data_IF_929847883557
#
_entry.id   IF_929847883557
#
_cell.length_a   1.000
_cell.length_b   1.000
_cell.length_c   1.000
_cell.angle_alpha   90.00
_cell.angle_beta   90.00
_cell.angle_gamma   90.00
#
_symmetry.space_group_name_H-M   'P 1'
#
loop_
_entity.id
_entity.type
_entity.pdbx_description
1 polymer ?
#
# COMPACT_ATOMS: atom_id res chain seq x y z
N UNK A 1 -52.92 34.28 -20.00
CA UNK A 1 -51.47 34.20 -20.10
C UNK A 1 -51.05 33.58 -21.77
N UNK A 2 -50.37 34.73 -21.76
CA UNK A 2 -49.68 33.83 -23.46
C UNK A 2 -48.72 32.42 -23.17
N UNK A 3 -49.13 31.70 -23.95
CA UNK A 3 -48.50 30.61 -24.00
C UNK A 3 -46.40 31.08 -24.47
N UNK A 4 -45.75 30.71 -23.85
CA UNK A 4 -44.19 31.37 -24.11
C UNK A 4 -44.32 29.70 -24.57
N UNK A 5 -44.27 29.78 -26.30
CA UNK A 5 -43.97 28.82 -27.27
C UNK A 5 -41.98 28.47 -26.96
N UNK A 6 -42.36 26.87 -27.36
CA UNK A 6 -40.92 26.30 -27.27
C UNK A 6 -40.30 25.94 -28.13
N UNK A 7 -38.71 27.10 -28.53
CA UNK A 7 -38.18 26.20 -30.13
C UNK A 7 -37.36 25.93 -29.69
N UNK A 8 -36.93 24.82 -30.34
CA UNK A 8 -35.51 23.82 -29.64
C UNK A 8 -35.20 24.32 -31.19
N UNK A 9 -33.83 24.35 -30.78
CA UNK A 9 -32.06 24.46 -32.06
C UNK A 9 -32.01 22.88 -32.09
N UNK A 10 -31.90 22.23 -33.31
CA UNK A 10 -31.72 21.02 -33.80
C UNK A 10 -30.57 19.96 -32.97
N UNK A 11 -29.56 21.14 -32.34
CA UNK A 11 -28.59 20.60 -31.44
C UNK A 11 -29.07 19.92 -30.03
N UNK A 12 -30.59 20.67 -29.60
CA UNK A 12 -31.15 20.43 -28.49
C UNK A 12 -31.88 19.12 -28.94
N UNK A 13 -33.05 19.07 -30.13
CA UNK A 13 -33.58 18.36 -30.70
C UNK A 13 -33.20 17.03 -30.57
N UNK A 14 -31.70 17.34 -31.03
CA UNK A 14 -30.84 15.43 -30.90
C UNK A 14 -30.94 15.30 -29.86
N UNK A 15 -29.71 16.47 -29.04
CA UNK A 15 -29.88 15.68 -27.35
C UNK A 15 -31.21 15.22 -26.72
N UNK A 16 -32.65 15.75 -26.69
CA UNK A 16 -33.52 15.54 -25.99
C UNK A 16 -34.07 14.17 -26.61
N UNK A 17 -34.19 14.12 -27.85
CA UNK A 17 -33.95 12.40 -28.71
C UNK A 17 -33.32 11.71 -28.23
N UNK A 18 -32.40 11.79 -27.83
CA UNK A 18 -31.25 10.61 -27.81
C UNK A 18 -31.56 10.14 -25.66
N UNK A 19 -31.93 11.20 -25.39
CA UNK A 19 -32.52 11.09 -23.73
C UNK A 19 -33.44 10.24 -23.70
N UNK A 20 -34.31 10.76 -24.65
CA UNK A 20 -35.29 9.74 -24.82
C UNK A 20 -35.63 7.83 -25.16
N UNK A 21 -34.68 8.11 -26.04
CA UNK A 21 -34.41 6.48 -26.66
C UNK A 21 -33.31 5.98 -26.06
N UNK A 22 -32.62 6.51 -25.34
CA UNK A 22 -31.32 5.59 -24.60
C UNK A 22 -31.80 4.94 -23.48
N UNK A 23 -31.69 3.57 -23.38
CA UNK A 23 -32.45 2.92 -21.88
C UNK A 23 -31.48 2.52 -21.03
N UNK A 24 -30.38 3.60 -20.94
CA UNK A 24 -29.78 3.68 -19.66
C UNK A 24 -29.81 5.09 -19.21
N UNK A 25 -30.33 6.25 -19.42
CA UNK A 25 -31.13 7.43 -19.21
C UNK A 25 -32.27 7.09 -17.45
N UNK A 26 -31.64 7.66 -16.69
CA UNK A 26 -32.62 7.68 -15.64
C UNK A 26 -33.95 8.34 -16.02
N UNK A 27 -34.89 7.29 -15.60
CA UNK A 27 -36.76 7.75 -15.85
C UNK A 27 -36.89 9.00 -16.13
N UNK A 28 -36.91 9.60 -14.86
CA UNK A 28 -36.76 11.01 -14.63
C UNK A 28 -36.27 12.46 -15.64
N UNK A 29 -35.05 11.79 -15.46
CA UNK A 29 -34.36 12.62 -17.42
C UNK A 29 -35.15 12.37 -18.63
N UNK A 30 -35.35 11.10 -18.65
CA UNK A 30 -36.31 10.98 -20.22
C UNK A 30 -37.73 11.45 -19.67
N UNK A 31 -38.27 11.83 -19.04
CA UNK A 31 -39.66 12.40 -18.61
C UNK A 31 -39.41 14.08 -18.93
N UNK A 32 -38.43 14.20 -18.61
CA UNK A 32 -37.94 15.84 -18.70
C UNK A 32 -37.64 16.19 -20.14
N UNK A 33 -37.26 15.48 -20.70
CA UNK A 33 -36.86 15.55 -22.07
C UNK A 33 -38.21 15.50 -23.19
N UNK A 34 -38.95 14.28 -22.47
CA UNK A 34 -40.44 14.26 -23.24
C UNK A 34 -41.02 15.54 -22.72
N UNK A 35 -41.10 15.77 -21.83
CA UNK A 35 -42.20 16.97 -21.79
C UNK A 35 -41.78 18.18 -22.41
N UNK A 36 -40.40 18.66 -22.38
CA UNK A 36 -40.14 19.73 -23.83
C UNK A 36 -40.31 19.29 -24.55
N UNK A 37 -40.30 17.73 -25.53
CA UNK A 37 -40.16 17.48 -26.67
C UNK A 37 -41.79 18.01 -27.18
N UNK A 38 -42.68 17.25 -26.47
CA UNK A 38 -44.27 17.19 -26.65
C UNK A 38 -44.67 19.32 -26.47
N UNK A 39 -43.99 19.70 -25.60
CA UNK A 39 -44.57 21.07 -25.58
C UNK A 39 -43.76 21.63 -26.68
N UNK A 40 -42.72 21.50 -27.02
CA UNK A 40 -42.04 22.02 -28.64
C UNK A 40 -43.00 21.91 -29.66
N UNK A 41 -43.92 20.72 -29.59
CA UNK A 41 -44.62 20.15 -30.54
C UNK A 41 -46.19 20.48 -30.51
N UNK A 42 -46.37 21.63 -29.53
CA UNK A 42 -47.45 22.67 -29.42
C UNK A 42 -48.81 21.40 -29.14
N UNK A 43 -48.01 20.36 -27.75
CA UNK A 43 -49.23 19.66 -27.13
C UNK A 43 -49.82 20.52 -26.13
N UNK A 44 -51.20 20.48 -25.73
CA UNK A 44 -51.25 20.93 -24.79
C UNK A 44 -50.78 20.13 -22.88
N UNK A 45 -50.87 21.03 -22.15
CA UNK A 45 -49.85 20.49 -21.31
C UNK A 45 -50.54 19.45 -19.97
N UNK A 46 -52.13 19.57 -20.25
CA UNK A 46 -52.83 18.40 -19.94
C UNK A 46 -53.06 16.78 -20.30
N UNK A 47 -52.78 17.34 -21.83
CA UNK A 47 -52.45 15.56 -22.56
C UNK A 47 -51.08 15.15 -21.95
N UNK A 48 -49.82 16.17 -22.14
CA UNK A 48 -48.36 15.91 -21.76
C UNK A 48 -48.37 15.12 -20.43
N UNK A 49 -48.81 16.06 -19.58
CA UNK A 49 -49.15 15.63 -18.10
C UNK A 49 -49.76 13.94 -17.99
N UNK A 50 -50.84 13.75 -18.70
CA UNK A 50 -51.16 12.37 -18.96
C UNK A 50 -50.38 11.38 -19.70
N UNK A 51 -49.60 11.97 -20.78
CA UNK A 51 -48.96 11.39 -21.42
C UNK A 51 -47.84 10.51 -20.75
N UNK A 52 -47.07 11.42 -20.50
CA UNK A 52 -45.76 10.82 -19.57
C UNK A 52 -45.85 10.57 -17.71
N UNK A 53 -47.54 10.64 -17.16
CA UNK A 53 -47.87 10.17 -16.57
C UNK A 53 -47.46 11.47 -15.20
N UNK A 54 -47.42 12.75 -15.08
CA UNK A 54 -46.76 13.34 -14.12
C UNK A 54 -48.09 14.44 -13.96
N UNK A 55 -47.81 15.52 -13.07
CA UNK A 55 -49.14 16.76 -12.69
C UNK A 55 -48.72 17.52 -13.96
N UNK A 56 -49.83 18.08 -14.10
CA UNK A 56 -49.62 19.61 -14.61
C UNK A 56 -48.97 20.98 -14.20
N UNK A 57 -48.23 20.58 -13.04
CA UNK A 57 -47.63 21.61 -12.28
C UNK A 57 -46.48 21.00 -12.69
N UNK A 58 -46.01 19.75 -12.77
CA UNK A 58 -44.50 19.41 -12.76
C UNK A 58 -44.56 19.40 -14.24
N UNK A 59 -45.31 19.67 -15.50
CA UNK A 59 -44.91 19.90 -16.98
C UNK A 59 -44.63 21.05 -17.02
N UNK A 60 -45.63 22.03 -15.97
CA UNK A 60 -45.01 23.81 -16.05
C UNK A 60 -43.63 23.87 -15.92
N UNK A 61 -43.71 23.57 -14.79
CA UNK A 61 -42.27 23.45 -14.08
C UNK A 61 -40.91 23.13 -14.93
N UNK A 62 -40.90 22.33 -15.67
CA UNK A 62 -39.74 21.89 -16.41
C UNK A 62 -39.90 22.75 -17.97
N UNK A 63 -41.35 23.23 -18.24
CA UNK A 63 -41.00 23.71 -19.40
C UNK A 63 -40.90 25.57 -19.13
N UNK A 64 -40.52 25.99 -17.86
CA UNK A 64 -40.41 27.69 -17.42
C UNK A 64 -38.91 27.15 -17.33
N UNK A 65 -38.09 25.88 -16.58
CA UNK A 65 -36.54 25.86 -16.14
C UNK A 65 -36.01 25.47 -17.83
N UNK A 66 -36.60 25.13 -18.66
CA UNK A 66 -36.00 24.77 -19.94
C UNK A 66 -36.38 26.38 -20.48
N UNK A 67 -36.82 26.90 -20.70
CA UNK A 67 -36.84 28.37 -21.58
C UNK A 67 -36.39 29.29 -20.68
N UNK A 68 -35.71 29.06 -19.37
CA UNK A 68 -34.74 29.60 -18.39
C UNK A 68 -32.95 29.42 -18.29
N UNK A 69 -32.86 28.45 -18.60
CA UNK A 69 -31.50 27.60 -18.71
C UNK A 69 -31.51 26.58 -19.99
N UNK A 70 -32.44 26.41 -20.99
CA UNK A 70 -32.36 25.49 -21.76
C UNK A 70 -31.84 23.86 -21.07
N UNK A 71 -31.24 23.77 -21.84
CA UNK A 71 -31.01 21.87 -21.56
C UNK A 71 -30.23 21.75 -19.96
N UNK A 72 -29.18 22.45 -19.67
CA UNK A 72 -29.11 22.90 -18.20
C UNK A 72 -29.86 22.86 -17.07
N UNK A 73 -31.30 23.29 -17.73
CA UNK A 73 -32.56 23.80 -16.69
C UNK A 73 -33.23 22.38 -16.66
N UNK A 74 -32.66 21.52 -17.09
CA UNK A 74 -33.63 19.77 -17.05
C UNK A 74 -33.05 19.42 -15.80
N UNK A 75 -31.49 19.47 -15.55
CA UNK A 75 -30.49 18.70 -14.88
C UNK A 75 -31.42 19.02 -13.31
N UNK A 76 -30.62 18.29 -12.33
CA UNK A 76 -31.03 17.94 -11.00
C UNK A 76 -30.28 19.71 -10.10
N UNK A 77 -31.11 20.23 -9.59
CA UNK A 77 -30.59 21.66 -8.77
C UNK A 77 -29.61 21.20 -7.49
N UNK A 78 -28.26 21.79 -7.60
CA UNK A 78 -27.40 21.48 -6.48
C UNK A 78 -27.91 21.67 -5.26
N UNK A 79 -27.63 21.12 -4.06
CA UNK A 79 -28.34 21.14 -2.53
C UNK A 79 -29.25 20.39 -2.44
N UNK A 80 -29.92 19.37 -3.14
CA UNK A 80 -31.33 18.05 -3.03
C UNK A 80 -30.34 17.35 -1.88
N UNK A 81 -29.62 17.46 -1.14
CA UNK A 81 -29.65 16.37 -0.16
C UNK A 81 -29.59 16.76 1.60
N UNK A 82 -29.38 16.09 1.99
CA UNK A 82 -29.55 16.16 3.83
C UNK A 82 -28.55 17.52 3.96
N UNK A 83 -28.64 18.85 4.08
CA UNK A 83 -27.58 19.54 4.79
C UNK A 83 -26.84 18.96 5.89
N UNK A 84 -24.96 19.69 5.64
CA UNK A 84 -24.45 19.09 6.42
C UNK A 84 -24.39 19.61 7.83
N UNK A 85 -24.58 18.38 8.84
CA UNK A 85 -25.17 18.88 10.51
C UNK A 85 -24.24 19.45 10.96
N UNK A 86 -22.92 18.99 10.51
CA UNK A 86 -21.18 19.29 11.13
C UNK A 86 -21.22 20.79 10.58
N UNK A 87 -20.78 21.63 11.59
CA UNK A 87 -20.53 22.92 11.47
C UNK A 87 -18.74 23.07 10.75
N UNK A 88 -18.73 23.63 9.46
CA UNK A 88 -17.41 23.75 8.55
C UNK A 88 -16.19 23.93 9.53
N UNK A 89 -16.27 24.65 10.44
CA UNK A 89 -15.37 25.30 11.75
C UNK A 89 -15.43 24.24 12.46
N UNK A 90 -16.06 23.44 12.83
CA UNK A 90 -15.73 21.85 13.69
C UNK A 90 -15.11 20.81 13.16
N UNK A 91 -15.23 20.68 10.79
CA UNK A 91 -14.57 20.07 10.57
C UNK A 91 -12.78 19.87 10.07
N UNK A 92 -12.43 21.95 10.15
CA UNK A 92 -11.41 22.20 10.35
C UNK A 92 -10.47 21.94 11.46
N UNK A 93 -10.94 22.21 12.89
CA UNK A 93 -11.03 21.65 13.88
C UNK A 93 -10.71 20.34 14.34
N UNK A 94 -11.36 19.51 13.64
CA UNK A 94 -11.23 18.16 13.73
C UNK A 94 -9.67 17.49 12.53
N UNK A 95 -9.75 18.12 11.50
CA UNK A 95 -8.64 17.88 10.42
C UNK A 95 -6.99 18.40 11.27
N UNK A 96 -7.40 19.69 11.46
CA UNK A 96 -6.20 20.19 12.25
C UNK A 96 -5.47 19.50 13.31
N UNK A 97 -6.63 19.16 14.25
CA UNK A 97 -5.84 18.46 15.62
C UNK A 97 -5.12 17.21 15.35
N UNK A 98 -5.85 16.32 14.34
CA UNK A 98 -5.79 14.93 13.71
C UNK A 98 -4.31 15.01 13.21
N UNK A 99 -3.85 15.56 12.37
CA UNK A 99 -2.17 15.88 12.63
C UNK A 99 -1.49 16.21 13.51
N UNK A 100 -1.49 16.66 14.38
CA UNK A 100 -0.76 17.31 15.33
C UNK A 100 -1.05 15.90 16.39
N UNK A 101 0.06 15.64 17.55
CA UNK A 101 0.08 14.72 18.84
C UNK A 101 -0.71 15.63 19.80
N UNK A 102 -1.40 14.83 20.53
CA UNK A 102 -2.62 15.31 21.44
C UNK A 102 -1.28 15.57 22.88
N UNK A 103 -1.52 17.05 23.59
CA UNK A 103 -0.59 17.56 24.98
C UNK A 103 -0.53 16.08 25.97
N UNK A 104 -1.77 15.24 26.12
CA UNK A 104 -1.91 14.39 27.31
C UNK A 104 -2.42 12.72 26.47
N UNK A 105 -2.44 13.05 25.65
CA UNK A 105 -2.69 11.30 24.73
C UNK A 105 -1.81 10.96 24.18
N UNK A 106 -1.00 9.71 23.80
CA UNK A 106 -0.33 9.48 22.71
C UNK A 106 -0.33 9.45 21.30
N UNK A 107 -1.46 9.43 21.16
CA UNK A 107 -2.23 9.97 19.86
C UNK A 107 -3.93 9.93 19.77
N UNK A 108 -4.48 10.28 18.81
CA UNK A 108 -5.98 10.62 18.64
C UNK A 108 -6.46 9.58 18.51
N UNK A 109 -7.58 9.06 18.86
CA UNK A 109 -8.75 8.41 18.60
C UNK A 109 -9.83 8.84 18.23
N UNK A 110 -10.74 7.87 17.38
CA UNK A 110 -11.86 8.57 16.81
C UNK A 110 -13.07 8.92 18.11
N UNK A 111 -12.91 8.33 19.43
CA UNK A 111 -13.46 8.74 20.54
C UNK A 111 -13.27 9.86 21.26
N UNK A 112 -11.83 10.04 21.28
CA UNK A 112 -11.07 10.94 21.84
C UNK A 112 -11.54 12.56 21.17
N UNK A 113 -11.07 12.40 19.60
CA UNK A 113 -11.56 13.28 18.87
C UNK A 113 -12.70 13.74 18.94
N UNK A 114 -13.75 12.83 18.89
CA UNK A 114 -15.52 12.87 18.83
C UNK A 114 -15.44 13.95 20.05
N UNK A 115 -15.31 13.87 21.35
CA UNK A 115 -15.19 14.02 22.64
C UNK A 115 -14.70 15.88 22.40
N UNK A 116 -13.64 15.78 22.24
CA UNK A 116 -12.85 17.05 22.43
C UNK A 116 -13.56 18.32 20.71
N UNK A 117 -14.21 17.90 19.79
CA UNK A 117 -15.00 18.52 18.81
C UNK A 117 -16.63 18.69 19.00
N UNK A 118 -16.71 17.85 20.08
CA UNK A 118 -18.23 18.25 20.57
C UNK A 118 -19.29 17.29 18.87
N UNK A 119 -18.92 16.36 18.42
CA UNK A 119 -19.39 15.65 17.47
C UNK A 119 -19.60 14.50 17.50
N UNK A 120 -20.41 12.89 16.67
CA UNK A 120 -20.14 11.94 16.62
C UNK A 120 -18.88 11.49 16.36
N UNK A 121 -18.50 9.85 17.44
CA UNK A 121 -17.69 9.24 16.53
C UNK A 121 -17.48 8.92 15.00
N UNK A 122 -19.05 8.29 14.91
CA UNK A 122 -19.13 8.35 13.52
C UNK A 122 -18.70 9.41 12.10
N UNK A 123 -18.87 10.69 12.79
CA UNK A 123 -18.36 11.77 12.45
C UNK A 123 -16.87 11.81 12.12
N UNK A 124 -16.34 11.59 13.08
CA UNK A 124 -14.89 11.94 12.92
C UNK A 124 -14.24 10.72 11.98
N UNK A 125 -15.02 9.36 12.20
CA UNK A 125 -14.23 8.61 11.55
C UNK A 125 -14.13 8.72 9.93
N UNK A 126 -15.55 9.59 9.45
CA UNK A 126 -15.93 9.51 7.83
C UNK A 126 -15.07 10.76 7.51
N UNK A 127 -14.66 11.39 8.39
CA UNK A 127 -13.86 12.71 7.80
C UNK A 127 -12.45 12.27 7.99
N UNK A 128 -11.86 11.45 9.02
CA UNK A 128 -10.50 11.11 8.78
C UNK A 128 -10.95 10.16 7.30
N UNK A 129 -11.63 9.16 6.96
CA UNK A 129 -11.76 8.39 6.38
C UNK A 129 -11.95 9.14 5.01
N UNK A 130 -11.99 10.32 4.90
CA UNK A 130 -12.25 11.01 3.34
C UNK A 130 -11.09 11.92 3.47
N UNK A 131 -10.38 11.85 4.19
CA UNK A 131 -8.90 12.84 4.00
C UNK A 131 -7.41 11.23 4.35
N UNK A 132 -7.59 10.32 4.38
CA UNK A 132 -6.92 9.46 4.72
C UNK A 132 -6.37 9.65 5.88
N UNK A 133 -6.75 10.28 6.77
CA UNK A 133 -6.24 10.48 8.05
C UNK A 133 -6.25 9.38 8.78
N UNK A 134 -4.77 8.78 9.37
CA UNK A 134 -5.13 7.37 9.92
C UNK A 134 -3.85 7.60 10.70
N UNK A 135 -4.42 8.49 12.91
CA UNK A 135 -3.37 8.95 13.53
C UNK A 135 -2.71 7.23 14.17
N UNK A 136 -3.60 6.63 14.37
CA UNK A 136 -3.59 5.35 15.13
C UNK A 136 -2.18 4.26 13.78
N UNK A 137 -1.60 4.78 12.99
CA UNK A 137 -0.67 3.96 12.09
C UNK A 137 0.37 5.23 12.23
N UNK A 138 2.02 4.61 12.64
CA UNK A 138 3.17 5.26 12.72
C UNK A 138 3.68 4.15 11.75
N UNK A 139 4.38 4.20 10.88
CA UNK A 139 5.33 3.68 10.06
C UNK A 139 6.96 4.44 9.85
N UNK A 140 7.59 3.51 10.81
CA UNK A 140 8.89 3.77 11.17
C UNK A 140 9.63 3.95 9.89
N UNK A 141 10.35 4.89 9.40
CA UNK A 141 11.43 5.26 8.57
C UNK A 141 12.93 5.82 8.99
N UNK A 142 13.84 5.37 7.73
CA UNK A 142 14.57 6.18 8.11
C UNK A 142 15.48 6.86 6.87
N UNK A 143 15.78 7.94 6.76
CA UNK A 143 16.53 8.32 5.59
C UNK A 143 18.01 8.03 5.52
N UNK A 144 18.05 7.50 4.66
CA UNK A 144 19.78 7.43 3.87
C UNK A 144 20.57 8.30 4.18
N UNK A 145 21.87 8.52 4.79
CA UNK A 145 23.18 9.86 4.59
C UNK A 145 23.67 8.99 4.04
N UNK A 146 23.49 8.12 3.49
CA UNK A 146 24.53 7.56 2.47
C UNK A 146 25.15 8.26 0.76
N UNK A 147 25.93 8.70 0.91
CA UNK A 147 26.14 10.01 -0.05
C UNK A 147 26.03 9.50 -1.80
N UNK A 148 26.33 8.01 -1.93
CA UNK A 148 25.90 7.58 -2.90
C UNK A 148 24.62 7.15 -3.24
N UNK A 149 23.52 7.38 -2.03
CA UNK A 149 22.40 6.81 -2.12
C UNK A 149 21.78 6.20 -3.98
N UNK A 150 21.87 7.45 -4.65
CA UNK A 150 20.97 7.32 -5.97
C UNK A 150 21.77 5.81 -6.89
N UNK A 151 23.34 6.29 -6.56
CA UNK A 151 24.41 5.37 -7.70
C UNK A 151 24.10 4.09 -7.12
N UNK A 152 23.99 3.71 -6.23
CA UNK A 152 23.47 2.21 -5.33
C UNK A 152 21.92 1.98 -5.58
N UNK A 153 21.02 2.92 -5.26
CA UNK A 153 19.23 2.28 -5.56
C UNK A 153 19.25 2.25 -6.99
N UNK A 154 20.11 2.85 -8.03
CA UNK A 154 19.92 2.47 -9.53
C UNK A 154 20.73 0.86 -9.62
N UNK A 155 21.89 1.08 -9.22
CA UNK A 155 22.68 -0.35 -9.68
C UNK A 155 21.30 -1.39 -9.25
N UNK A 156 21.30 -1.12 -7.92
CA UNK A 156 20.05 -2.32 -7.28
C UNK A 156 18.56 -2.70 -8.36
N UNK A 157 18.23 -1.60 -8.72
CA UNK A 157 16.79 -1.39 -9.38
C UNK A 157 17.01 -1.77 -10.68
N UNK A 158 17.92 -1.29 -11.30
CA UNK A 158 18.69 -2.21 -12.62
C UNK A 158 18.33 -3.49 -13.11
N UNK A 159 19.17 -3.79 -11.42
CA UNK A 159 19.48 -5.64 -11.72
C UNK A 159 17.80 -6.27 -11.65
N UNK A 160 16.59 -5.58 -10.83
CA UNK A 160 15.81 -6.29 -11.16
C UNK A 160 14.64 -5.93 -12.56
N UNK A 161 15.00 -4.63 -12.70
CA UNK A 161 13.96 -4.39 -13.86
C UNK A 161 14.85 -5.08 -15.51
N UNK A 162 16.15 -5.11 -15.70
CA UNK A 162 17.18 -5.77 -16.53
C UNK A 162 18.12 -6.27 -16.14
N UNK A 163 17.15 -8.31 -15.99
CA UNK A 163 18.22 -8.72 -14.98
C UNK A 163 19.54 -9.37 -16.14
N UNK A 164 20.64 -9.21 -16.12
CA UNK A 164 21.95 -9.52 -17.40
C UNK A 164 21.31 -11.27 -17.93
N UNK A 165 21.65 -11.18 -19.09
CA UNK A 165 21.71 -12.38 -19.43
C UNK A 165 22.59 -13.32 -19.02
N UNK A 166 22.58 -14.90 -18.66
CA UNK A 166 23.59 -15.78 -18.15
C UNK A 166 24.36 -15.58 -16.73
N UNK A 167 23.03 -14.59 -16.05
CA UNK A 167 23.50 -14.51 -14.75
C UNK A 167 22.34 -14.82 -13.67
N UNK A 168 23.16 -14.81 -12.19
CA UNK A 168 21.94 -14.97 -11.25
C UNK A 168 22.33 -13.85 -10.70
N UNK A 169 20.44 -13.35 -9.89
CA UNK A 169 20.61 -12.35 -8.95
C UNK A 169 20.17 -12.94 -8.11
N UNK A 170 20.97 -12.83 -6.66
CA UNK A 170 20.56 -13.03 -5.82
C UNK A 170 20.48 -12.03 -4.58
N UNK A 171 19.73 -11.85 -3.70
CA UNK A 171 19.40 -10.98 -2.61
C UNK A 171 19.55 -12.05 -1.67
N UNK A 172 21.06 -11.21 -0.79
CA UNK A 172 21.41 -12.03 -0.10
C UNK A 172 21.42 -10.77 1.14
N UNK A 173 21.13 -12.07 2.82
CA UNK A 173 21.65 -10.82 3.93
C UNK A 173 21.30 -12.49 5.38
N UNK A 174 21.51 -11.63 6.59
CA UNK A 174 21.16 -12.84 7.47
C UNK A 174 20.53 -12.36 8.96
N UNK A 175 19.46 -13.24 8.63
CA UNK A 175 19.02 -13.10 9.58
C UNK A 175 19.70 -13.54 10.88
N UNK A 176 19.73 -12.81 11.85
CA UNK A 176 20.62 -12.48 13.43
C UNK A 176 19.27 -13.17 14.19
N UNK A 177 19.70 -14.09 15.37
CA UNK A 177 19.05 -13.85 16.49
C UNK A 177 17.79 -14.66 16.08
N UNK A 178 17.55 -15.69 15.34
CA UNK A 178 16.22 -16.57 15.26
C UNK A 178 16.36 -17.20 16.52
N UNK A 179 15.19 -17.00 17.50
CA UNK A 179 15.15 -17.39 18.82
C UNK A 179 14.35 -18.68 18.60
N UNK A 180 15.18 -19.66 20.11
CA UNK A 180 14.61 -20.93 20.31
C UNK A 180 13.55 -20.69 21.50
N UNK A 181 12.16 -19.82 21.66
CA UNK A 181 11.49 -19.79 22.64
C UNK A 181 10.24 -20.79 22.71
N UNK A 182 10.28 -21.35 24.08
CA UNK A 182 9.27 -22.38 24.62
C UNK A 182 8.35 -21.93 25.49
N UNK A 183 7.00 -21.65 24.97
CA UNK A 183 5.78 -21.22 25.64
C UNK A 183 5.75 -22.37 27.00
N UNK A 184 5.50 -21.75 28.17
CA UNK A 184 5.34 -22.07 29.43
C UNK A 184 4.34 -22.78 29.30
N UNK A 185 3.10 -22.25 28.72
CA UNK A 185 1.71 -22.81 28.22
C UNK A 185 1.71 -23.37 27.05
N UNK A 186 0.50 -24.17 26.90
CA UNK A 186 -0.11 -24.01 25.48
C UNK A 186 -1.42 -23.25 25.27
N UNK A 187 -1.06 -22.55 24.02
CA UNK A 187 -1.92 -21.57 24.16
C UNK A 187 -3.62 -22.21 23.37
N UNK A 188 -4.69 -21.33 23.45
CA UNK A 188 -6.00 -22.10 23.24
C UNK A 188 -6.13 -21.86 21.32
N UNK A 189 -6.18 -23.00 20.96
CA UNK A 189 -6.65 -22.57 19.76
C UNK A 189 -7.47 -21.53 18.97
N UNK A 190 -7.19 -21.65 17.87
CA UNK A 190 -8.50 -20.56 17.00
C UNK A 190 -9.73 -21.45 17.03
N UNK A 191 -11.01 -20.39 17.52
CA UNK A 191 -12.00 -20.87 17.81
C UNK A 191 -13.18 -20.18 17.32
N UNK A 192 -14.74 -20.56 16.78
CA UNK A 192 -16.07 -19.82 16.38
C UNK A 192 -16.19 -18.84 17.74
N UNK A 193 -16.32 -17.46 17.22
CA UNK A 193 -16.42 -16.49 18.66
C UNK A 193 -14.87 -16.03 19.16
N UNK A 194 -13.71 -16.83 19.35
CA UNK A 194 -12.74 -16.21 20.23
C UNK A 194 -10.96 -16.27 19.22
N UNK A 195 -10.56 -15.58 19.12
CA UNK A 195 -9.15 -15.52 18.50
C UNK A 195 -8.01 -16.70 19.50
N UNK A 196 -6.85 -17.11 18.35
CA UNK A 196 -6.01 -18.10 18.91
C UNK A 196 -5.59 -17.26 19.98
N UNK A 197 -5.16 -17.73 21.27
CA UNK A 197 -4.30 -17.09 22.16
C UNK A 197 -3.23 -18.12 22.46
N UNK A 198 -1.94 -17.18 23.31
CA UNK A 198 -0.50 -17.81 23.35
C UNK A 198 -0.16 -17.04 24.74
N UNK A 199 0.46 -17.47 25.83
CA UNK A 199 1.17 -17.55 26.59
C UNK A 199 1.93 -15.99 26.64
N UNK A 200 1.95 -14.61 27.40
CA UNK A 200 3.36 -13.96 27.33
C UNK A 200 4.81 -14.95 27.92
N UNK A 201 4.88 -15.76 28.58
CA UNK A 201 5.97 -16.38 29.16
C UNK A 201 6.56 -17.28 28.34
N UNK A 202 8.05 -17.23 28.07
CA UNK A 202 8.54 -18.29 27.32
C UNK A 202 10.23 -18.79 28.13
N UNK A 203 10.38 -19.90 27.93
CA UNK A 203 12.24 -20.40 28.29
C UNK A 203 12.63 -19.49 26.95
N UNK A 204 14.00 -19.26 27.20
CA UNK A 204 15.25 -18.78 26.09
C UNK A 204 16.08 -19.92 26.06
N UNK A 205 16.30 -20.83 25.01
CA UNK A 205 16.66 -22.39 24.39
C UNK A 205 18.15 -21.68 24.04
N UNK A 206 18.07 -20.19 23.23
CA UNK A 206 19.52 -19.79 22.80
C UNK A 206 18.70 -19.59 21.32
N UNK A 207 19.99 -19.02 20.38
CA UNK A 207 19.69 -18.55 18.83
C UNK A 207 20.28 -19.04 18.19
N UNK A 208 20.04 -18.68 16.95
CA UNK A 208 20.93 -19.23 15.63
C UNK A 208 20.64 -18.08 14.52
N UNK A 209 21.67 -17.67 13.36
CA UNK A 209 21.89 -17.02 12.62
C UNK A 209 21.13 -17.99 11.57
N UNK A 210 20.64 -17.51 10.68
CA UNK A 210 20.07 -17.96 8.89
C UNK A 210 21.05 -16.61 7.81
N UNK A 211 21.71 -17.62 6.94
CA UNK A 211 22.01 -16.76 5.76
C UNK A 211 21.00 -17.22 5.16
N UNK A 212 20.92 -16.22 3.94
CA UNK A 212 19.86 -16.65 2.79
C UNK A 212 19.93 -15.78 1.64
N UNK A 213 20.12 -16.29 0.71
CA UNK A 213 20.64 -15.79 -0.99
C UNK A 213 18.98 -16.51 -1.54
N UNK A 214 17.84 -15.62 -1.86
CA UNK A 214 16.74 -15.45 -2.84
C UNK A 214 16.94 -15.52 -3.87
N UNK A 215 17.11 -16.24 -4.68
CA UNK A 215 16.91 -16.00 -6.47
C UNK A 215 16.37 -15.49 -6.61
N UNK A 216 16.09 -13.96 -7.43
CA UNK A 216 14.93 -13.30 -8.18
C UNK A 216 14.31 -13.79 -9.09
N UNK A 217 15.31 -14.44 -9.88
CA UNK A 217 14.53 -15.20 -10.95
C UNK A 217 13.44 -16.35 -10.83
N UNK A 218 13.32 -16.94 -9.78
CA UNK A 218 12.59 -18.20 -9.91
C UNK A 218 12.24 -18.48 -8.15
N UNK A 219 12.74 -17.38 -7.48
CA UNK A 219 12.42 -17.42 -5.90
C UNK A 219 12.87 -18.42 -4.70
N UNK A 220 13.73 -19.21 -5.67
CA UNK A 220 14.73 -20.35 -4.52
C UNK A 220 15.83 -20.09 -3.61
N UNK A 221 15.97 -20.52 -2.70
CA UNK A 221 16.24 -20.41 -1.45
C UNK A 221 17.87 -21.06 -1.53
N UNK A 222 19.10 -20.58 -1.32
CA UNK A 222 20.42 -20.84 -0.82
C UNK A 222 20.45 -20.47 0.40
N UNK A 223 20.57 -21.60 1.41
CA UNK A 223 20.87 -21.01 2.90
C UNK A 223 21.48 -21.74 3.46
N UNK A 224 21.86 -21.23 4.62
CA UNK A 224 23.46 -21.75 5.62
C UNK A 224 22.98 -21.34 7.16
N UNK A 225 22.65 -22.35 7.67
CA UNK A 225 22.44 -21.84 9.28
C UNK A 225 23.97 -21.83 9.89
N UNK A 226 24.21 -21.19 11.13
CA UNK A 226 25.31 -20.78 11.80
C UNK A 226 24.84 -20.14 12.98
N UNK A 227 25.69 -20.76 13.95
CA UNK A 227 25.51 -19.87 15.20
C UNK A 227 25.94 -18.49 15.87
N UNK A 228 26.76 -17.64 14.73
CA UNK A 228 27.60 -16.64 14.52
C UNK A 228 26.88 -15.69 12.98
N UNK A 229 27.09 -14.67 12.76
CA UNK A 229 27.19 -13.73 11.82
C UNK A 229 28.52 -13.07 11.53
N UNK A 230 29.03 -13.75 11.38
CA UNK A 230 30.87 -13.30 11.59
C UNK A 230 31.32 -13.24 9.60
N UNK A 231 32.26 -12.44 10.12
CA UNK A 231 33.16 -12.72 8.11
C UNK A 231 33.30 -13.86 7.65
N UNK A 232 33.56 -14.96 8.94
CA UNK A 232 33.93 -16.48 8.47
C UNK A 232 32.87 -17.21 8.12
N UNK A 233 31.68 -16.88 8.46
CA UNK A 233 30.25 -17.45 8.52
C UNK A 233 29.70 -17.43 7.02
N UNK A 234 30.08 -15.70 6.55
CA UNK A 234 29.37 -15.41 5.68
C UNK A 234 30.61 -15.48 4.20
N UNK A 235 31.55 -15.87 4.30
CA UNK A 235 32.43 -16.55 3.77
C UNK A 235 32.03 -17.92 3.11
N UNK A 236 31.97 -18.58 4.57
CA UNK A 236 31.32 -20.05 4.28
C UNK A 236 30.06 -20.66 3.75
N UNK A 237 29.00 -19.06 3.95
CA UNK A 237 27.85 -18.93 2.89
C UNK A 237 28.42 -18.52 2.04
N UNK A 238 29.26 -17.60 1.31
CA UNK A 238 29.66 -17.63 -0.58
C UNK A 238 29.75 -18.83 -1.14
N UNK A 239 30.86 -19.70 -0.23
CA UNK A 239 31.43 -20.91 -0.62
C UNK A 239 29.81 -22.23 -1.15
N UNK A 240 28.66 -21.98 0.12
CA UNK A 240 27.66 -22.62 -0.22
C UNK A 240 27.21 -22.20 -1.59
N UNK A 241 26.87 -20.58 -1.71
CA UNK A 241 26.28 -20.42 -2.85
C UNK A 241 27.33 -20.53 -4.57
N UNK A 242 28.67 -20.64 -4.45
CA UNK A 242 29.34 -21.04 -5.20
C UNK A 242 29.58 -22.62 -5.95
N UNK A 243 29.09 -23.07 -4.63
CA UNK A 243 28.75 -25.34 -5.11
C UNK A 243 27.71 -25.15 -5.55
N UNK A 244 26.05 -24.31 -5.54
CA UNK A 244 25.25 -25.17 -5.13
C UNK A 244 24.51 -23.94 -6.82
N UNK A 245 25.08 -23.47 -7.39
CA UNK A 245 25.40 -22.36 -8.47
C UNK A 245 25.94 -23.00 -9.78
N UNK A 246 25.11 -23.00 -10.96
CA UNK A 246 25.93 -23.59 -11.91
C UNK A 246 27.53 -22.54 -12.38
N UNK A 247 28.37 -23.27 -12.72
CA UNK A 247 29.75 -22.72 -13.02
C UNK A 247 29.62 -21.33 -14.11
N UNK A 248 29.24 -22.15 -14.93
CA UNK A 248 28.69 -21.32 -16.24
C UNK A 248 28.16 -20.04 -15.79
N UNK A 249 27.42 -19.90 -14.87
CA UNK A 249 26.53 -18.17 -14.83
C UNK A 249 27.34 -17.42 -13.93
N UNK A 250 27.29 -15.47 -14.15
CA UNK A 250 27.69 -15.20 -13.66
C UNK A 250 26.77 -14.90 -12.21
N UNK A 251 26.89 -14.59 -11.43
CA UNK A 251 26.76 -13.95 -9.61
C UNK A 251 26.66 -12.69 -9.04
N UNK A 252 25.51 -11.79 -9.41
CA UNK A 252 24.99 -10.65 -9.01
C UNK A 252 24.52 -10.77 -7.56
N UNK A 253 25.21 -10.63 -6.29
CA UNK A 253 25.17 -10.20 -4.87
C UNK A 253 24.82 -9.34 -4.77
N UNK A 254 23.08 -8.68 -4.24
CA UNK A 254 22.58 -7.49 -3.77
C UNK A 254 22.90 -8.11 -2.49
N UNK A 255 23.46 -7.32 -1.88
CA UNK A 255 23.73 -7.35 -0.13
C UNK A 255 23.60 -5.96 0.56
N UNK A 256 23.50 -6.28 1.92
CA UNK A 256 23.92 -4.52 2.58
C UNK A 256 25.03 -4.01 3.05
N UNK A 257 25.32 -2.93 3.25
CA UNK A 257 26.95 -2.58 3.86
C UNK A 257 26.92 -2.94 4.83
N UNK A 258 26.98 -3.63 5.37
CA UNK A 258 27.76 -4.30 6.30
C UNK A 258 28.85 -4.30 6.48
N UNK A 259 29.78 -4.24 7.58
CA UNK A 259 31.31 -4.25 7.65
C UNK A 259 31.80 -5.64 7.39
N UNK A 260 30.90 -7.03 7.87
CA UNK A 260 31.48 -8.38 7.68
C UNK A 260 31.31 -8.50 5.81
N UNK A 261 30.78 -8.17 5.53
CA UNK A 261 30.62 -8.47 3.75
C UNK A 261 31.91 -7.94 3.26
N UNK A 262 32.57 -6.77 3.71
CA UNK A 262 33.79 -5.65 3.01
C UNK A 262 35.03 -6.02 4.49
N UNK A 263 35.11 -7.23 5.02
CA UNK A 263 36.49 -8.11 5.36
C UNK A 263 37.42 -8.26 4.45
N UNK A 264 38.88 -8.08 4.93
CA UNK A 264 39.46 -8.29 4.10
C UNK A 264 39.96 -9.77 3.76
N UNK A 265 39.23 -11.03 4.33
CA UNK A 265 39.62 -11.96 3.71
C UNK A 265 38.33 -12.34 3.01
N UNK A 266 37.08 -11.60 2.95
CA UNK A 266 35.91 -12.10 2.22
C UNK A 266 36.60 -11.09 0.43
N UNK A 267 37.08 -9.59 0.47
CA UNK A 267 37.39 -9.08 -0.47
C UNK A 267 38.88 -9.81 -1.50
N UNK A 268 39.61 -10.81 -1.02
CA UNK A 268 40.38 -11.70 -0.56
C UNK A 268 40.04 -12.83 -1.85
N UNK A 269 39.00 -13.55 -1.52
CA UNK A 269 37.87 -14.92 -1.91
C UNK A 269 37.35 -13.84 -3.19
N UNK A 270 36.16 -12.99 -3.12
CA UNK A 270 36.13 -12.53 -4.46
C UNK A 270 36.99 -12.01 -5.53
N UNK A 271 37.79 -11.91 -5.48
CA UNK A 271 39.11 -11.66 -6.15
C UNK A 271 39.41 -12.85 -6.68
N UNK A 272 39.68 -14.21 -6.18
CA UNK A 272 39.83 -15.15 -7.05
C UNK A 272 38.60 -16.10 -7.49
N UNK A 273 37.42 -14.82 -7.40
CA UNK A 273 36.33 -15.71 -7.99
C UNK A 273 35.35 -14.86 -8.77
N UNK A 274 35.87 -14.79 -9.78
CA UNK A 274 35.31 -12.86 -10.82
C UNK A 274 33.75 -13.15 -10.82
N UNK A 275 33.36 -14.41 -11.27
CA UNK A 275 32.17 -14.65 -11.72
C UNK A 275 30.93 -14.09 -10.43
N UNK A 276 31.69 -13.57 -9.31
CA UNK A 276 30.67 -12.81 -8.06
C UNK A 276 30.64 -11.26 -8.23
N UNK A 277 29.80 -10.53 -8.70
CA UNK A 277 29.52 -9.59 -8.35
C UNK A 277 28.84 -8.88 -7.46
N UNK A 278 29.60 -8.00 -6.67
CA UNK A 278 28.70 -7.34 -5.55
C UNK A 278 27.94 -6.03 -5.43
N UNK A 279 26.85 -6.24 -5.48
CA UNK A 279 25.78 -4.52 -5.43
C UNK A 279 25.23 -4.92 -4.03
N UNK A 280 25.70 -3.21 -3.09
CA UNK A 280 25.53 -2.92 -1.48
C UNK A 280 24.24 -1.76 -1.49
N UNK A 281 23.08 -2.36 -1.16
CA UNK A 281 22.06 -1.60 -0.88
C UNK A 281 22.52 0.16 -0.35
N UNK A 282 21.92 1.10 -0.39
CA UNK A 282 22.42 2.07 0.17
C UNK A 282 22.39 2.01 1.58
N UNK A 283 22.81 2.90 2.36
CA UNK A 283 22.93 2.95 4.16
C UNK A 283 21.37 3.03 4.63
N UNK A 284 20.88 2.09 5.87
CA UNK A 284 19.71 2.16 5.75
C UNK A 284 18.38 2.31 4.84
N UNK A 285 18.49 1.96 3.65
CA UNK A 285 17.84 0.94 2.79
C UNK A 285 17.73 -0.62 2.44
N UNK A 286 17.47 -1.22 3.67
CA UNK A 286 17.17 -2.72 3.59
C UNK A 286 16.28 -3.13 2.87
N UNK A 287 15.16 -2.30 2.66
CA UNK A 287 13.93 -2.56 1.91
C UNK A 287 14.15 -2.35 0.33
N UNK A 288 15.23 -2.10 -0.10
CA UNK A 288 15.63 -2.55 -2.01
C UNK A 288 16.04 -4.30 -1.68
N UNK A 289 16.90 -4.79 -0.45
CA UNK A 289 16.65 -6.31 -1.18
C UNK A 289 15.56 -7.09 -0.54
N UNK A 290 14.95 -7.95 -1.46
CA UNK A 290 14.26 -8.92 -1.20
C UNK A 290 14.13 -9.80 -0.43
N UNK A 291 15.23 -10.10 0.16
CA UNK A 291 15.12 -11.06 0.93
C UNK A 291 15.21 -10.89 2.66
N UNK A 292 14.80 -9.91 2.69
CA UNK A 292 13.84 -8.97 3.80
C UNK A 292 12.32 -9.59 4.22
N UNK A 293 11.93 -9.85 2.68
CA UNK A 293 10.31 -10.06 2.66
C UNK A 293 10.20 -11.44 2.68
N UNK A 294 11.14 -12.50 2.41
CA UNK A 294 11.37 -14.07 2.63
C UNK A 294 11.21 -13.69 4.66
N UNK A 295 12.49 -12.84 5.20
CA UNK A 295 12.55 -13.03 6.37
C UNK A 295 11.72 -12.54 7.18
N UNK A 296 10.06 -11.92 6.82
CA UNK A 296 9.27 -11.51 7.29
C UNK A 296 8.58 -12.97 7.33
N UNK A 297 8.34 -13.51 6.30
CA UNK A 297 7.72 -15.02 6.03
C UNK A 297 8.44 -15.62 7.27
N UNK A 298 9.42 -16.30 7.17
CA UNK A 298 9.90 -16.95 8.64
C UNK A 298 9.99 -16.48 9.70
N UNK A 299 9.86 -15.01 9.85
CA UNK A 299 9.39 -14.98 10.96
C UNK A 299 8.34 -14.90 11.65
N UNK A 300 7.07 -15.13 10.95
CA UNK A 300 5.95 -15.49 10.88
C UNK A 300 5.86 -17.36 11.53
N UNK A 301 6.69 -17.68 10.65
CA UNK A 301 6.68 -18.92 10.89
C UNK A 301 7.00 -19.40 12.09
N UNK A 302 8.24 -18.70 12.58
CA UNK A 302 9.50 -18.90 14.00
C UNK A 302 8.58 -18.43 15.34
N UNK A 303 7.43 -17.30 14.85
CA UNK A 303 6.66 -16.70 15.87
C UNK A 303 5.58 -17.54 16.33
N UNK A 304 4.76 -18.25 15.35
CA UNK A 304 3.66 -18.61 15.45
C UNK A 304 3.78 -20.34 16.39
N UNK A 305 4.94 -20.58 16.33
CA UNK A 305 5.40 -22.45 16.66
C UNK A 305 6.59 -21.75 18.47
N UNK A 306 6.34 -22.91 19.12
CA UNK A 306 7.10 -22.79 20.30
C UNK A 306 8.37 -24.22 20.27
N UNK A 307 9.51 -23.57 20.62
CA UNK A 307 10.77 -24.80 20.26
C UNK A 307 12.07 -25.30 21.90
N UNK A 308 11.58 -26.36 22.13
CA UNK A 308 12.30 -26.49 23.63
C UNK A 308 13.74 -26.30 23.56
N UNK A 309 14.47 -26.44 21.77
CA UNK A 309 15.86 -26.27 21.51
C UNK A 309 15.86 -25.48 20.80
N UNK A 310 17.07 -25.09 20.87
CA UNK A 310 17.84 -24.63 19.19
C UNK A 310 18.34 -25.43 17.92
N UNK A 311 18.10 -26.80 18.52
CA UNK A 311 17.98 -27.98 17.32
C UNK A 311 17.06 -28.03 17.05
N UNK A 312 15.39 -28.21 17.41
CA UNK A 312 14.17 -28.30 16.99
C UNK A 312 13.82 -27.07 16.16
N UNK A 313 14.63 -25.71 17.14
CA UNK A 313 14.30 -24.52 15.51
C UNK A 313 15.11 -24.91 14.61
N UNK A 314 16.11 -25.68 14.24
CA UNK A 314 16.96 -25.61 13.09
C UNK A 314 16.27 -26.89 12.15
N UNK A 315 15.94 -27.83 13.18
CA UNK A 315 14.96 -28.51 12.06
C UNK A 315 13.94 -27.79 11.52
N UNK A 316 13.23 -27.29 12.25
CA UNK A 316 12.02 -26.76 11.68
C UNK A 316 12.45 -25.68 10.77
N UNK A 317 13.16 -24.87 10.69
CA UNK A 317 13.41 -24.08 9.41
C UNK A 317 13.85 -24.94 8.54
N UNK A 318 14.56 -25.69 8.39
CA UNK A 318 14.82 -26.61 7.33
C UNK A 318 14.06 -27.40 6.37
N UNK A 319 13.21 -27.77 7.40
CA UNK A 319 12.05 -28.52 6.61
C UNK A 319 11.14 -27.30 6.19
N UNK A 320 10.74 -25.81 7.09
CA UNK A 320 10.43 -25.03 5.83
C UNK A 320 10.93 -24.47 4.88
N UNK A 321 12.19 -24.52 4.88
CA UNK A 321 13.01 -24.38 3.76
C UNK A 321 13.10 -25.02 2.69
N UNK A 322 12.96 -26.58 2.87
CA UNK A 322 13.09 -27.51 1.88
C UNK A 322 11.18 -27.72 1.39
N UNK A 323 9.96 -26.77 2.08
CA UNK A 323 8.86 -26.90 1.40
C UNK A 323 8.75 -25.94 0.55
N UNK A 324 9.14 -24.49 1.16
CA UNK A 324 9.57 -23.27 0.23
C UNK A 324 9.95 -23.18 -0.96
N UNK A 325 10.81 -24.07 -1.09
CA UNK A 325 11.75 -24.21 -1.97
C UNK A 325 11.69 -25.27 -3.17
N UNK A 326 10.53 -26.16 -2.69
CA UNK A 326 8.98 -26.58 -3.87
C UNK A 326 8.42 -26.01 -4.03
N UNK A 327 8.05 -25.24 -3.65
CA UNK A 327 6.95 -24.21 -3.97
C UNK A 327 7.36 -22.86 -4.08
N UNK A 328 8.55 -22.62 -4.85
CA UNK A 328 9.04 -21.31 -4.74
C UNK A 328 8.54 -20.22 -5.55
N UNK A 329 8.49 -18.96 -4.63
CA UNK A 329 7.47 -17.69 -5.02
C UNK A 329 8.45 -16.65 -5.05
N UNK A 330 8.35 -16.10 -5.77
CA UNK A 330 9.23 -15.13 -6.81
C UNK A 330 8.71 -13.68 -5.72
N UNK A 331 9.48 -12.86 -5.37
CA UNK A 331 8.54 -11.41 -4.87
C UNK A 331 9.35 -10.61 -6.07
N UNK A 332 8.28 -9.66 -6.94
CA UNK A 332 8.78 -9.02 -8.05
C UNK A 332 8.68 -7.83 -7.54
N UNK A 333 9.46 -6.94 -7.95
CA UNK A 333 9.69 -5.52 -7.76
C UNK A 333 8.98 -5.03 -8.91
N UNK A 334 7.54 -4.14 -8.33
CA UNK A 334 6.81 -3.02 -8.68
C UNK A 334 6.89 -1.91 -9.05
N UNK A 335 7.29 -1.32 -7.88
CA UNK A 335 7.83 0.10 -7.57
C UNK A 335 8.73 0.83 -8.78
N UNK A 336 7.86 2.20 -9.29
CA UNK A 336 8.82 3.12 -10.09
C UNK A 336 10.03 3.27 -9.35
N UNK A 337 11.40 3.53 -9.81
CA UNK A 337 12.58 3.97 -9.42
C UNK A 337 11.90 5.79 -8.82
N UNK A 338 11.70 6.46 -9.91
CA UNK A 338 11.24 7.77 -9.90
C UNK A 338 10.30 7.86 -9.05
N UNK A 339 9.46 7.55 -8.89
CA UNK A 339 8.23 7.74 -7.68
C UNK A 339 8.91 7.42 -6.50
N UNK A 340 9.88 6.29 -6.09
CA UNK A 340 10.67 6.45 -4.90
C UNK A 340 11.60 7.44 -4.98
N UNK A 341 12.77 7.67 -5.58
CA UNK A 341 13.10 9.14 -5.38
C UNK A 341 12.68 10.54 -5.54
N UNK A 342 11.71 10.30 -5.49
CA UNK A 342 10.45 12.03 -5.52
C UNK A 342 9.86 11.80 -3.78
N UNK A 343 9.73 10.92 -3.65
CA UNK A 343 9.25 10.53 -2.22
C UNK A 343 10.32 11.07 -1.23
N UNK A 344 11.47 10.46 -1.24
CA UNK A 344 12.35 10.37 -0.68
C UNK A 344 12.89 11.83 -0.61
N UNK A 345 13.02 12.90 -1.80
CA UNK A 345 13.31 14.65 -1.46
C UNK A 345 12.21 14.70 -0.93
N UNK A 346 10.90 14.65 -1.28
CA UNK A 346 9.90 15.37 -0.55
C UNK A 346 10.27 15.33 1.16
N UNK A 347 10.15 13.75 1.31
CA UNK A 347 10.73 13.47 3.41
C UNK A 347 11.97 13.93 3.76
N UNK A 348 13.08 14.29 2.34
CA UNK A 348 14.15 15.39 3.35
C UNK A 348 13.63 16.64 3.72
N UNK A 349 12.84 17.67 2.45
CA UNK A 349 12.87 18.56 2.56
C UNK A 349 11.77 18.99 3.59
N UNK A 350 11.01 17.79 4.01
CA UNK A 350 9.74 17.89 4.94
C UNK A 350 10.53 18.03 6.26
N UNK A 351 11.58 17.10 6.71
CA UNK A 351 12.31 17.28 7.76
C UNK A 351 12.99 18.51 8.49
N UNK A 352 13.91 19.16 6.83
CA UNK A 352 14.30 20.34 6.84
C UNK A 352 13.70 21.68 7.50
N UNK A 353 12.33 21.64 6.90
CA UNK A 353 11.22 22.50 7.08
C UNK A 353 10.95 22.62 8.61
N UNK A 354 10.74 21.47 9.25
CA UNK A 354 10.38 20.99 10.58
C UNK A 354 11.91 21.60 11.29
N UNK A 355 12.74 21.23 11.42
CA UNK A 355 13.68 21.28 12.13
C UNK A 355 14.35 23.28 11.61
N UNK A 356 13.65 23.52 11.00
CA UNK A 356 13.89 25.32 10.60
C UNK A 356 12.78 25.95 11.51
N UNK A 357 11.82 25.30 12.31
CA UNK A 357 10.67 25.72 12.70
C UNK A 357 10.66 25.06 14.20
N UNK A 358 11.65 24.83 14.26
CA UNK A 358 11.79 24.70 15.98
C UNK A 358 13.56 25.36 16.33
N UNK A 359 13.95 26.08 15.54
CA UNK A 359 15.53 26.87 15.72
C UNK A 359 14.46 28.18 15.70
#
# INVERSE_FOLDING_TARGET
>A
MARSEIVLSGQESGELERRINASTVAVRDRQRAEIVVLSAAGVPQHQIATRVGVSRVTVNLWCQRFLAKRLAGLEDAAGRGRKPSVPVEAVRVILDKAVTAPATLGRWSCRTMARMAGVSKATVQRLWAANDIKPHLTRTFKLSKDKQFEKKFWDVIGLYLNPPEKALILCCDEKSQCQALERTQPGLPLGVGHIKTKTHDYFRHGTLTLFAALNYLDGKLITRIAKRHRHQEWLAFLKTIDHETPSALDIHLIADNYATHKHAEVKRWLAKHPRFHMHFTPTSSSWLNLVERFFRDLTDFITARSFASVGELSDAIIAFLAERNKNAKRYVWHAKGEDILRKIEAARQAIARNEASEC
#
